data_IF_987644518621
#
_entry.id   IF_987644518621
#
_cell.length_a   1.000
_cell.length_b   1.000
_cell.length_c   1.000
_cell.angle_alpha   90.00
_cell.angle_beta   90.00
_cell.angle_gamma   90.00
#
_symmetry.space_group_name_H-M   'P 1'
#
loop_
_entity.id
_entity.type
_entity.pdbx_description
1 polymer ?
#
# COMPACT_ATOMS: atom_id res chain seq x y z
N UNK A 1 -23.93 -3.85 11.14
CA UNK A 1 -22.71 -3.04 10.63
C UNK A 1 -22.10 -3.47 9.59
N UNK A 2 -22.43 -2.58 8.69
CA UNK A 2 -21.49 -2.76 7.18
C UNK A 2 -20.14 -3.26 7.56
N UNK A 3 -20.03 -4.23 7.12
CA UNK A 3 -17.95 -4.77 7.29
C UNK A 3 -17.92 -3.91 6.25
N UNK A 4 -17.07 -2.46 6.27
CA UNK A 4 -16.27 -2.04 5.40
C UNK A 4 -14.79 -2.88 5.50
N UNK A 5 -15.06 -3.53 3.82
CA UNK A 5 -13.83 -4.12 3.97
C UNK A 5 -12.47 -3.11 3.31
N UNK A 6 -12.21 -2.85 4.59
CA UNK A 6 -10.71 -2.01 4.75
C UNK A 6 -9.48 -2.76 3.68
N UNK A 7 -8.98 -2.21 3.05
CA UNK A 7 -8.02 -2.50 2.07
C UNK A 7 -6.66 -1.68 2.24
N UNK A 8 -5.24 -2.12 2.44
CA UNK A 8 -4.26 -1.57 2.14
C UNK A 8 -3.68 -1.15 1.04
N UNK A 9 -3.40 -0.12 0.69
CA UNK A 9 -2.43 0.15 -0.48
C UNK A 9 -1.67 0.72 -0.50
N UNK A 10 -0.47 0.14 -1.03
CA UNK A 10 0.91 1.04 -0.81
C UNK A 10 1.28 1.66 -2.28
N UNK A 11 0.92 2.67 -2.35
CA UNK A 11 0.85 3.75 -3.04
C UNK A 11 2.49 4.57 -2.82
N UNK A 12 2.67 4.85 -4.56
CA UNK A 12 3.42 5.70 -4.77
C UNK A 12 3.39 6.94 -3.96
N UNK A 13 4.04 7.54 -2.85
CA UNK A 13 4.32 8.68 -2.04
C UNK A 13 4.23 10.07 -2.99
N UNK A 14 4.33 10.06 -3.79
CA UNK A 14 4.11 11.38 -4.78
C UNK A 14 3.09 11.69 -6.44
N UNK A 15 2.61 10.38 -6.63
CA UNK A 15 1.86 10.56 -7.38
C UNK A 15 0.26 9.56 -7.40
N UNK A 16 0.05 8.93 -6.12
CA UNK A 16 -0.71 8.61 -5.25
C UNK A 16 -1.46 6.86 -6.37
N UNK A 17 -0.02 6.72 -7.20
CA UNK A 17 -0.41 5.64 -7.97
C UNK A 17 -0.24 4.69 -7.35
N UNK A 18 -1.51 3.24 -7.10
CA UNK A 18 -1.70 2.12 -6.41
C UNK A 18 -0.43 0.85 -7.32
N UNK A 19 0.62 0.36 -6.14
CA UNK A 19 1.36 -0.24 -6.37
C UNK A 19 1.14 -1.93 -6.55
N UNK A 20 0.36 -1.80 -5.13
CA UNK A 20 0.17 -2.89 -4.67
C UNK A 20 -1.34 -2.75 -3.71
N UNK A 21 -2.25 -3.70 -3.47
CA UNK A 21 -3.18 -3.63 -2.30
C UNK A 21 -3.62 -4.92 -1.69
N UNK A 22 -3.71 -4.92 -0.42
CA UNK A 22 -3.61 -6.08 0.35
C UNK A 22 -4.77 -5.65 1.60
N UNK A 23 -5.08 -7.06 2.01
CA UNK A 23 -6.24 -7.06 2.71
C UNK A 23 -5.85 -6.69 4.37
N UNK A 24 -4.72 -6.35 4.98
CA UNK A 24 -4.45 -6.47 6.04
C UNK A 24 -3.15 -5.53 5.79
N UNK A 25 -2.92 -4.60 7.19
CA UNK A 25 -2.12 -3.60 6.69
C UNK A 25 -0.66 -4.13 7.17
N UNK A 26 -0.46 -5.31 7.90
CA UNK A 26 0.75 -6.19 8.81
C UNK A 26 1.40 -6.85 7.21
N UNK A 27 0.56 -7.16 5.98
CA UNK A 27 1.03 -7.56 4.35
C UNK A 27 1.85 -6.44 3.65
N UNK A 28 0.86 -5.38 3.73
CA UNK A 28 1.21 -3.96 3.16
C UNK A 28 2.53 -3.63 3.50
N UNK A 29 2.88 -3.55 5.51
CA UNK A 29 4.00 -3.12 5.67
C UNK A 29 5.04 -4.16 5.56
N UNK A 30 5.08 -5.62 5.53
CA UNK A 30 5.77 -6.63 4.99
C UNK A 30 6.36 -6.59 3.64
N UNK A 31 5.29 -6.06 2.81
CA UNK A 31 5.57 -5.92 1.28
C UNK A 31 6.11 -4.09 0.96
N UNK A 32 5.96 -3.40 2.00
CA UNK A 32 7.10 -1.87 1.85
C UNK A 32 8.32 -2.81 2.75
N UNK A 33 8.18 -2.57 3.84
CA UNK A 33 9.86 -3.49 4.55
C UNK A 33 10.72 -4.22 3.52
N UNK A 34 10.19 -5.05 2.95
CA UNK A 34 11.04 -6.03 1.97
C UNK A 34 11.44 -4.99 0.98
N UNK A 35 10.80 -4.28 -0.27
CA UNK A 35 10.97 -3.50 -0.66
C UNK A 35 12.02 -2.43 -0.70
N UNK A 36 12.09 -1.98 0.92
CA UNK A 36 13.79 -1.00 1.15
C UNK A 36 14.54 -1.82 1.42
N UNK A 37 14.57 -3.18 1.67
CA UNK A 37 15.38 -4.48 2.19
C UNK A 37 16.70 -4.71 1.50
N UNK A 38 15.89 -4.20 -0.20
CA UNK A 38 16.55 -4.75 -1.54
C UNK A 38 17.87 -4.06 -1.56
N UNK A 39 19.03 -4.53 -2.24
CA UNK A 39 20.50 -3.76 -2.53
C UNK A 39 19.70 -2.47 -3.41
N UNK A 40 19.23 -2.84 -4.47
CA UNK A 40 18.62 -1.71 -5.17
C UNK A 40 17.49 -0.70 -4.80
N UNK A 41 17.33 -0.49 -3.31
CA UNK A 41 16.08 0.13 -2.83
C UNK A 41 16.09 1.60 -3.57
N UNK A 42 16.79 2.56 -3.98
CA UNK A 42 16.93 3.55 -4.80
C UNK A 42 15.88 3.15 -5.97
N UNK A 43 15.74 2.18 -6.77
CA UNK A 43 15.25 1.82 -7.93
C UNK A 43 13.68 1.65 -7.51
N UNK A 44 13.56 1.36 -6.16
CA UNK A 44 12.29 1.13 -5.62
C UNK A 44 11.52 2.49 -5.95
N UNK A 45 10.44 2.85 -6.54
CA UNK A 45 9.69 3.69 -5.70
C UNK A 45 9.23 4.13 -4.61
N UNK A 46 9.53 5.21 -4.38
CA UNK A 46 8.96 5.84 -2.49
C UNK A 46 7.52 5.63 -2.34
N UNK A 47 7.60 4.46 -1.57
CA UNK A 47 6.18 4.49 -1.28
C UNK A 47 5.52 4.52 0.38
N UNK A 48 4.06 4.79 0.49
CA UNK A 48 3.50 4.74 1.54
C UNK A 48 2.09 3.97 1.41
N UNK A 49 1.67 3.68 2.70
CA UNK A 49 0.21 3.14 3.27
C UNK A 49 -0.49 3.58 2.97
N UNK A 50 -1.77 3.29 2.21
CA UNK A 50 -3.12 3.99 2.25
C UNK A 50 -4.15 3.25 2.75
N UNK A 51 -5.13 3.45 3.81
CA UNK A 51 -6.18 2.77 4.36
C UNK A 51 -7.14 3.18 2.92
N UNK A 52 -7.54 2.17 2.53
CA UNK A 52 -9.18 2.70 1.49
C UNK A 52 -9.87 1.54 1.76
N UNK A 53 -10.90 2.17 1.86
CA UNK A 53 -12.43 1.51 1.83
C UNK A 53 -13.51 1.61 0.44
N UNK A 54 -13.93 0.02 0.68
CA UNK A 54 -14.30 -0.47 -0.52
C UNK A 54 -15.80 0.18 -0.97
N UNK A 55 -16.45 1.36 -0.07
CA UNK A 55 -17.27 2.00 -0.27
C UNK A 55 -17.28 2.83 -1.42
N UNK A 56 -16.35 2.70 -2.40
CA UNK A 56 -16.78 3.31 -3.69
C UNK A 56 -16.93 4.85 -3.95
N UNK A 57 -15.76 5.88 -3.68
CA UNK A 57 -15.64 6.80 -3.94
C UNK A 57 -14.04 6.98 -4.02
N UNK A 58 -13.45 6.79 -5.99
CA UNK A 58 -13.05 8.25 -6.42
C UNK A 58 -13.75 8.49 -7.79
#
# INVERSE_FOLDING_TARGET
>A
MMNKNVKYECQNMFTHEVIATFDSYEKADTFLDAAYDFSDWETVPPMTIAEVTDDGIR
#
